data_IF_186332830709
#
_entry.id   IF_186332830709
#
_cell.length_a   1.000
_cell.length_b   1.000
_cell.length_c   1.000
_cell.angle_alpha   90.00
_cell.angle_beta   90.00
_cell.angle_gamma   90.00
#
_symmetry.space_group_name_H-M   'P 1'
#
loop_
_entity.id
_entity.type
_entity.pdbx_description
1 polymer ?
#
# COMPACT_ATOMS: atom_id res chain seq x y z
N UNK A 1 -22.00 -16.89 9.81
CA UNK A 1 -20.88 -16.16 9.54
C UNK A 1 -20.25 -16.76 8.57
N UNK A 2 -19.89 -16.84 7.55
CA UNK A 2 -19.16 -17.50 6.03
C UNK A 2 -17.76 -17.14 6.86
N UNK A 3 -16.88 -18.22 7.32
CA UNK A 3 -15.60 -18.30 7.47
C UNK A 3 -14.74 -17.46 6.33
N UNK A 4 -14.37 -16.98 6.17
CA UNK A 4 -13.03 -16.12 4.92
C UNK A 4 -12.43 -16.52 5.30
N UNK A 5 -11.20 -17.67 4.34
CA UNK A 5 -10.05 -18.38 4.50
C UNK A 5 -9.13 -16.99 4.38
N UNK A 6 -7.96 -16.88 4.86
CA UNK A 6 -6.81 -16.05 4.50
C UNK A 6 -6.49 -16.26 3.15
N UNK A 7 -6.44 -17.44 2.41
CA UNK A 7 -6.33 -17.28 1.08
C UNK A 7 -7.53 -17.03 0.50
N UNK A 8 -8.98 -17.04 0.53
CA UNK A 8 -9.50 -16.61 -0.27
C UNK A 8 -10.01 -15.16 -0.32
N UNK A 9 -9.30 -14.18 1.23
CA UNK A 9 -9.19 -13.07 1.31
C UNK A 9 -7.88 -12.58 0.17
N UNK A 10 -7.37 -13.10 0.09
CA UNK A 10 -5.73 -12.53 -0.47
C UNK A 10 -6.06 -12.64 -1.93
N UNK A 11 -6.95 -13.51 -2.38
CA UNK A 11 -7.16 -13.61 -4.04
C UNK A 11 -8.12 -12.39 -4.42
N UNK A 12 -9.32 -11.72 -3.42
CA UNK A 12 -10.05 -10.28 -3.82
C UNK A 12 -9.34 -9.38 -3.92
N UNK A 13 -8.17 -9.03 -2.94
CA UNK A 13 -7.77 -7.72 -2.85
C UNK A 13 -6.36 -7.60 -3.83
N UNK A 14 -6.31 -6.30 -4.16
CA UNK A 14 -4.99 -6.41 -5.28
C UNK A 14 -4.06 -4.74 -4.62
N UNK A 15 -3.95 -4.89 -3.54
CA UNK A 15 -3.27 -4.26 -2.48
C UNK A 15 -2.70 -4.91 -1.35
N UNK A 16 -1.29 -4.94 -0.91
CA UNK A 16 -0.73 -5.23 -0.29
C UNK A 16 -1.35 -4.78 1.29
N UNK A 17 -1.38 -3.69 1.40
CA UNK A 17 -2.39 -3.01 2.50
C UNK A 17 -4.17 -3.70 2.72
N UNK A 18 -4.14 -4.51 2.19
CA UNK A 18 -5.69 -5.05 2.18
C UNK A 18 -5.43 -6.62 2.37
N UNK A 19 -4.19 -7.12 2.05
CA UNK A 19 -3.74 -8.10 2.62
C UNK A 19 -3.86 -8.42 3.86
N UNK A 20 -4.40 -10.01 4.35
CA UNK A 20 -4.82 -10.28 5.57
C UNK A 20 -3.30 -10.17 6.51
N UNK A 21 -2.38 -10.68 5.79
CA UNK A 21 -1.27 -10.45 6.85
C UNK A 21 -0.88 -9.31 7.21
N UNK A 22 -1.18 -8.02 6.33
CA UNK A 22 -1.01 -6.59 6.45
C UNK A 22 -2.02 -6.33 7.72
N UNK A 23 -3.56 -6.93 7.69
CA UNK A 23 -4.21 -6.59 8.97
C UNK A 23 -3.54 -6.88 10.74
N UNK A 24 -3.33 -8.47 10.46
CA UNK A 24 -2.55 -8.95 11.39
C UNK A 24 -1.23 -8.25 11.93
N UNK A 25 -0.11 -7.83 11.06
CA UNK A 25 0.26 -7.08 11.53
C UNK A 25 0.23 -5.82 12.09
N UNK A 26 -0.86 -4.62 11.71
CA UNK A 26 -1.79 -3.69 11.99
C UNK A 26 -2.10 -4.51 14.05
N UNK A 27 -2.92 -5.60 13.91
CA UNK A 27 -3.56 -5.59 15.05
C UNK A 27 -2.30 -6.32 15.91
N UNK A 28 -0.71 -6.22 15.88
CA UNK A 28 0.61 -6.47 16.56
C UNK A 28 0.14 -5.29 17.02
N UNK A 29 0.58 -4.07 16.31
CA UNK A 29 0.60 -2.65 16.55
C UNK A 29 -0.66 -2.29 18.13
N UNK A 30 -1.31 -2.63 18.01
CA UNK A 30 -2.54 -2.22 18.75
C UNK A 30 -3.48 -1.81 18.10
N UNK A 31 -3.18 -1.43 16.88
CA UNK A 31 -4.56 -1.27 15.89
C UNK A 31 -5.66 -1.85 15.58
N UNK A 32 -7.02 -1.60 16.03
CA UNK A 32 -7.91 -2.98 15.77
C UNK A 32 -8.38 -2.62 14.00
N UNK A 33 -8.83 -4.02 13.77
CA UNK A 33 -8.62 -4.20 12.10
C UNK A 33 -10.27 -5.06 12.22
N UNK A 34 -10.86 -4.21 11.29
CA UNK A 34 -12.40 -4.64 10.86
C UNK A 34 -12.34 -5.29 9.37
N UNK A 35 -12.44 -6.63 9.10
CA UNK A 35 -12.81 -7.03 7.93
C UNK A 35 -14.33 -7.39 7.49
N UNK A 36 -14.84 -7.02 6.05
CA UNK A 36 -16.05 -7.19 5.67
C UNK A 36 -15.92 -6.50 4.38
N UNK A 37 -16.91 -7.45 3.48
CA UNK A 37 -17.47 -7.29 2.37
C UNK A 37 -16.13 -6.87 1.41
N UNK A 38 -14.94 -7.51 1.62
CA UNK A 38 -13.62 -7.15 0.96
C UNK A 38 -13.14 -6.62 1.62
N UNK A 39 -12.84 -5.52 2.15
CA UNK A 39 -12.24 -4.45 2.89
C UNK A 39 -12.35 -4.68 4.00
N UNK A 40 -10.83 -4.44 4.09
CA UNK A 40 -10.00 -4.08 5.69
C UNK A 40 -9.67 -2.74 5.75
N UNK A 41 -10.71 -1.94 7.39
CA UNK A 41 -10.61 -1.39 7.49
C UNK A 41 -9.86 -1.09 8.83
N UNK A 42 -9.14 -0.30 8.89
CA UNK A 42 -7.86 -0.04 10.68
C UNK A 42 -8.89 0.81 11.31
N UNK A 43 -8.67 1.12 12.76
CA UNK A 43 -10.11 2.13 13.85
C UNK A 43 -8.69 2.51 14.65
N UNK A 44 -8.77 3.78 14.59
CA UNK A 44 -8.00 4.57 15.51
C UNK A 44 -8.34 5.14 16.67
N UNK A 45 -7.71 5.33 17.75
CA UNK A 45 -8.26 5.52 18.82
C UNK A 45 -7.98 7.19 18.71
N UNK A 46 -8.72 8.35 18.79
CA UNK A 46 -8.52 9.63 18.94
C UNK A 46 -8.05 10.03 20.35
N UNK A 47 -7.22 10.33 20.82
CA UNK A 47 -7.07 10.19 22.15
C UNK A 47 -7.59 11.65 23.02
N UNK A 48 -8.03 10.87 24.29
CA UNK A 48 -8.67 11.70 25.10
C UNK A 48 -10.57 12.39 24.79
N UNK A 49 -10.81 11.31 23.76
CA UNK A 49 -12.46 11.07 23.32
C UNK A 49 -13.08 9.63 23.20
N UNK A 50 -13.87 9.73 23.08
CA UNK A 50 -15.12 8.10 23.51
C UNK A 50 -14.69 7.47 21.08
N UNK A 51 -14.17 8.58 20.72
CA UNK A 51 -14.07 8.67 19.16
C UNK A 51 -12.87 8.49 18.60
N UNK A 52 -13.42 7.16 17.39
CA UNK A 52 -12.36 6.77 16.57
C UNK A 52 -11.88 7.74 14.95
N UNK A 53 -10.59 7.59 14.47
CA UNK A 53 -10.67 7.52 12.89
C UNK A 53 -11.00 5.72 12.57
N UNK A 54 -11.69 5.88 11.41
CA UNK A 54 -11.17 4.44 10.92
C UNK A 54 -10.38 5.34 9.42
N UNK A 55 -9.36 4.12 8.79
CA UNK A 55 -8.79 4.34 7.67
C UNK A 55 -9.12 3.13 6.69
N UNK A 56 -9.37 3.26 5.37
CA UNK A 56 -9.39 2.18 4.46
C UNK A 56 -8.51 2.77 3.42
N UNK A 57 -6.85 2.47 3.64
CA UNK A 57 -5.72 2.48 2.93
C UNK A 57 -6.26 1.48 1.23
N UNK A 58 -5.54 2.61 0.62
CA UNK A 58 -5.65 1.66 -0.99
C UNK A 58 -6.63 0.60 -1.39
N UNK A 59 -7.67 1.22 -0.99
CA UNK A 59 -9.16 0.19 -0.82
C UNK A 59 -9.36 0.11 -2.92
N UNK A 60 -10.46 -0.49 -3.12
CA UNK A 60 -11.54 -0.76 -4.15
C UNK A 60 -11.99 0.64 -4.67
N UNK A 61 -12.61 0.84 -5.61
CA UNK A 61 -13.71 1.75 -5.85
C UNK A 61 -14.63 1.92 -4.83
N UNK A 62 -14.64 3.82 -4.95
CA UNK A 62 -15.63 3.86 -3.79
C UNK A 62 -16.94 4.26 -4.72
N UNK A 63 -18.13 2.93 -3.99
CA UNK A 63 -19.52 2.89 -4.81
C UNK A 63 -20.69 3.39 -3.82
N UNK A 64 -21.72 3.22 -3.94
CA UNK A 64 -23.27 3.43 -3.20
C UNK A 64 -22.66 2.20 -2.13
N UNK A 65 -22.58 0.91 -2.34
CA UNK A 65 -22.84 -0.49 -1.85
C UNK A 65 -21.47 -0.30 -0.95
N UNK A 66 -19.96 0.06 -1.24
CA UNK A 66 -18.78 0.79 -0.04
C UNK A 66 -19.50 1.48 0.65
N UNK A 67 -20.11 2.53 0.28
CA UNK A 67 -20.28 3.87 1.17
C UNK A 67 -21.25 2.74 2.74
N UNK A 68 -22.02 2.30 2.11
CA UNK A 68 -23.17 1.95 3.48
C UNK A 68 -22.28 1.31 4.15
N UNK A 69 -21.57 0.08 3.91
CA UNK A 69 -20.95 -0.98 4.45
C UNK A 69 -19.59 0.19 5.77
N UNK A 70 -19.09 0.88 5.00
CA UNK A 70 -18.19 2.08 5.39
C UNK A 70 -18.75 3.13 6.60
N UNK A 71 -20.15 3.15 6.61
CA UNK A 71 -20.98 3.62 7.24
C UNK A 71 -21.52 2.64 8.68
N UNK A 72 -21.48 1.77 8.56
CA UNK A 72 -21.76 0.58 9.42
C UNK A 72 -20.89 0.60 9.89
N UNK A 73 -19.46 0.19 9.64
CA UNK A 73 -18.81 0.14 10.18
C UNK A 73 -18.07 1.31 11.41
N UNK A 74 -18.45 2.90 10.73
CA UNK A 74 -17.90 3.81 11.60
C UNK A 74 -19.17 3.72 12.70
N UNK A 75 -20.08 3.53 12.02
CA UNK A 75 -21.16 3.23 13.70
C UNK A 75 -20.56 2.71 14.64
N UNK A 76 -20.87 1.12 14.32
CA UNK A 76 -20.64 -0.26 15.44
C UNK A 76 -19.07 0.05 16.16
N UNK A 77 -18.31 1.02 15.30
CA UNK A 77 -16.62 1.55 15.84
C UNK A 77 -16.40 2.82 16.21
N UNK A 78 -18.01 3.44 16.20
CA UNK A 78 -17.86 5.20 17.10
C UNK A 78 -16.87 6.35 16.27
N UNK A 79 -16.64 5.82 15.14
CA UNK A 79 -15.58 6.48 14.10
C UNK A 79 -16.54 8.06 13.72
N UNK A 80 -15.50 9.29 13.90
CA UNK A 80 -16.40 10.66 13.57
C UNK A 80 -15.77 10.51 12.12
N UNK A 81 -14.97 9.96 11.34
CA UNK A 81 -14.76 9.45 10.14
C UNK A 81 -14.22 8.45 9.79
N UNK A 82 -14.28 7.79 8.36
CA UNK A 82 -13.70 6.92 8.00
C UNK A 82 -12.43 7.82 6.39
N UNK A 83 -11.28 7.52 6.27
CA UNK A 83 -10.62 8.00 5.49
C UNK A 83 -10.13 7.57 4.65
N UNK A 84 -10.55 7.39 2.98
CA UNK A 84 -10.11 6.55 1.92
C UNK A 84 -9.32 7.16 0.92
N UNK A 85 -8.54 6.37 1.06
CA UNK A 85 -7.58 6.33 -0.15
C UNK A 85 -7.18 5.28 -1.64
N UNK A 86 -8.56 5.24 -2.11
CA UNK A 86 -8.74 4.43 -2.90
C UNK A 86 -7.29 4.15 -4.05
N UNK A 87 -7.45 2.74 -4.29
CA UNK A 87 -6.01 2.36 -5.95
C UNK A 87 -7.05 2.71 -6.78
N UNK A 88 -7.30 4.17 -7.47
CA UNK A 88 -7.86 4.06 -8.97
C UNK A 88 -6.73 5.30 -9.60
N UNK A 89 -6.92 5.41 -10.54
CA UNK A 89 -6.37 6.08 -11.66
C UNK A 89 -6.76 6.86 -12.18
N UNK A 90 -6.77 7.93 -11.93
CA UNK A 90 -8.00 9.14 -12.32
C UNK A 90 -8.18 9.57 -13.71
N UNK A 91 -7.09 9.12 -14.57
CA UNK A 91 -7.66 9.30 -16.29
C UNK A 91 -8.30 7.69 -16.40
N UNK A 92 -8.10 6.87 -15.83
CA UNK A 92 -9.61 5.91 -16.06
C UNK A 92 -10.35 5.61 -14.92
N UNK A 93 -10.69 6.28 -14.14
CA UNK A 93 -11.72 6.34 -13.11
C UNK A 93 -13.06 6.36 -13.19
N UNK A 94 -13.43 7.51 -14.32
CA UNK A 94 -14.69 7.72 -14.55
C UNK A 94 -15.41 8.00 -13.44
N UNK A 95 -14.86 8.54 -12.27
CA UNK A 95 -14.88 8.61 -10.78
C UNK A 95 -14.95 10.13 -10.74
N UNK A 96 -16.11 10.98 -11.26
CA UNK A 96 -15.56 12.58 -10.99
C UNK A 96 -15.95 12.75 -9.96
N UNK A 97 -15.18 13.84 -9.24
CA UNK A 97 -15.00 14.14 -7.70
C UNK A 97 -16.40 14.73 -7.27
N UNK A 98 -17.08 15.40 -8.44
CA UNK A 98 -18.38 15.27 -7.74
C UNK A 98 -19.47 14.51 -7.68
N UNK A 99 -19.41 13.02 -7.99
CA UNK A 99 -19.65 12.02 -7.67
C UNK A 99 -19.49 11.61 -6.40
N UNK A 100 -18.43 11.36 -5.60
CA UNK A 100 -17.77 11.39 -4.84
C UNK A 100 -18.50 12.69 -3.17
N UNK A 101 -18.84 13.80 -4.00
CA UNK A 101 -19.33 14.65 -2.97
C UNK A 101 -20.63 14.35 -2.70
N UNK A 102 -21.32 13.88 -3.76
CA UNK A 102 -22.97 13.22 -3.92
C UNK A 102 -22.87 12.04 -2.72
N UNK A 103 -21.65 11.62 -2.72
CA UNK A 103 -22.04 10.29 -1.86
C UNK A 103 -21.60 10.40 -0.15
N UNK A 104 -21.22 11.75 -0.04
CA UNK A 104 -20.54 12.57 1.05
C UNK A 104 -19.10 12.95 1.90
N UNK A 105 -17.94 12.44 0.42
CA UNK A 105 -17.11 12.61 1.17
C UNK A 105 -16.63 13.51 0.74
N UNK A 106 -15.34 14.12 1.55
CA UNK A 106 -14.73 15.38 1.41
C UNK A 106 -13.45 15.12 0.94
N UNK A 107 -12.79 15.68 0.21
CA UNK A 107 -11.30 15.95 0.00
C UNK A 107 -10.12 15.92 1.12
N UNK A 108 -9.64 15.11 1.55
CA UNK A 108 -8.61 14.99 2.78
C UNK A 108 -7.34 15.47 2.29
N UNK A 109 -6.17 15.55 3.03
CA UNK A 109 -4.77 15.75 2.95
C UNK A 109 -4.12 13.95 3.02
N UNK A 110 -4.00 13.70 1.90
CA UNK A 110 -3.48 12.34 1.24
C UNK A 110 -2.04 11.58 2.11
N UNK A 111 -2.33 10.55 2.38
CA UNK A 111 -1.04 9.85 3.14
C UNK A 111 -0.05 9.42 2.16
N UNK A 112 -0.50 8.69 1.13
CA UNK A 112 0.12 8.42 -0.18
C UNK A 112 0.50 9.11 -1.09
N UNK A 113 1.75 9.19 -2.10
CA UNK A 113 1.60 9.99 -3.38
C UNK A 113 0.88 9.59 -4.23
N UNK A 114 0.60 10.75 -4.72
CA UNK A 114 -0.69 10.99 -5.67
C UNK A 114 0.29 10.29 -7.01
N UNK A 115 1.25 10.49 -7.07
CA UNK A 115 2.16 9.78 -8.60
C UNK A 115 2.88 8.42 -8.07
N UNK A 116 2.75 7.05 -8.83
CA UNK A 116 3.61 6.42 -8.63
C UNK A 116 4.41 6.10 -9.90
N UNK A 117 5.59 5.32 -10.16
CA UNK A 117 6.20 5.17 -11.38
C UNK A 117 5.83 3.25 -11.08
N UNK A 118 5.29 3.21 -12.54
CA UNK A 118 4.65 1.79 -12.59
C UNK A 118 5.44 1.34 -14.09
N UNK A 119 6.39 0.25 -13.60
CA UNK A 119 6.99 -0.40 -14.44
C UNK A 119 5.99 -1.60 -14.61
N UNK A 120 5.53 -2.07 -16.30
CA UNK A 120 4.93 -3.29 -16.86
C UNK A 120 6.64 -3.96 -17.10
N UNK A 121 6.32 -5.07 -16.52
CA UNK A 121 7.28 -6.75 -16.29
C UNK A 121 6.57 -7.79 -16.63
N UNK A 122 5.93 -7.53 -17.79
CA UNK A 122 5.08 -8.60 -18.70
C UNK A 122 6.01 -9.12 -19.77
N UNK A 123 7.07 -8.47 -20.48
CA UNK A 123 7.84 -8.55 -21.31
C UNK A 123 9.13 -9.16 -20.78
N UNK A 124 9.66 -9.96 -21.99
CA UNK A 124 10.92 -10.52 -21.75
C UNK A 124 12.18 -9.84 -20.92
N UNK A 125 13.05 -10.63 -19.96
CA UNK A 125 14.16 -9.28 -19.49
C UNK A 125 14.73 -9.00 -20.46
N UNK A 126 15.29 -9.63 -21.97
CA UNK A 126 15.81 -8.73 -23.14
C UNK A 126 15.08 -7.22 -23.46
N UNK A 127 13.58 -7.57 -23.74
CA UNK A 127 13.25 -6.28 -23.97
C UNK A 127 13.31 -5.47 -23.24
N UNK A 128 12.72 -6.12 -22.34
CA UNK A 128 12.91 -4.23 -20.37
C UNK A 128 14.45 -3.83 -20.68
N UNK A 129 15.29 -4.77 -20.98
CA UNK A 129 16.90 -4.04 -20.88
C UNK A 129 16.93 -3.15 -22.22
N UNK A 130 16.37 -3.42 -22.78
CA UNK A 130 16.52 -2.79 -24.35
C UNK A 130 15.87 -1.55 -24.41
N UNK A 131 14.78 -1.71 -23.79
CA UNK A 131 13.74 -0.20 -23.34
C UNK A 131 14.19 0.15 -22.82
N UNK A 132 15.01 0.03 -21.70
CA UNK A 132 15.98 1.05 -20.34
C UNK A 132 16.51 2.38 -21.33
N UNK A 133 16.77 3.29 -20.38
CA UNK A 133 17.83 4.26 -21.17
C UNK A 133 19.30 3.94 -21.47
N UNK A 134 20.25 4.11 -22.00
CA UNK A 134 21.35 3.63 -22.19
C UNK A 134 22.53 3.69 -20.89
N UNK A 135 21.89 4.88 -20.35
CA UNK A 135 23.04 5.00 -18.63
C UNK A 135 22.61 3.52 -17.97
N UNK A 136 21.26 3.51 -18.08
CA UNK A 136 20.72 2.25 -16.85
C UNK A 136 21.66 0.87 -17.32
N UNK A 137 21.25 0.43 -18.67
CA UNK A 137 22.24 -0.54 -19.67
C UNK A 137 23.46 -0.19 -19.15
N UNK A 138 24.18 0.55 -19.32
CA UNK A 138 25.87 0.70 -19.14
C UNK A 138 25.96 0.40 -17.51
N UNK A 139 24.88 0.88 -16.53
CA UNK A 139 25.59 0.63 -15.47
C UNK A 139 24.92 -0.60 -14.76
N UNK A 140 24.34 -1.40 -14.85
CA UNK A 140 24.15 -3.27 -15.35
C UNK A 140 25.28 -3.66 -15.69
N UNK A 141 25.54 -3.28 -16.57
CA UNK A 141 27.25 -4.10 -17.18
C UNK A 141 28.03 -3.69 -16.43
N UNK A 142 28.31 -2.40 -15.65
CA UNK A 142 29.70 -2.54 -14.83
C UNK A 142 29.16 -2.78 -13.91
N UNK A 143 28.16 -3.45 -12.87
CA UNK A 143 27.70 -4.01 -12.13
C UNK A 143 27.95 -5.42 -12.32
N UNK A 144 27.95 -5.99 -12.97
CA UNK A 144 27.70 -7.29 -13.61
C UNK A 144 29.61 -7.83 -13.93
N UNK A 145 30.11 -6.69 -14.23
CA UNK A 145 31.47 -6.77 -14.75
C UNK A 145 32.53 -6.78 -13.47
N UNK A 146 32.01 -6.05 -11.99
CA UNK A 146 32.30 -5.77 -10.94
C UNK A 146 32.37 -6.99 -10.14
N UNK A 147 31.71 -8.32 -10.55
CA UNK A 147 30.82 -9.35 -10.42
C UNK A 147 29.94 -9.40 -8.84
N UNK A 148 29.03 -8.00 -9.26
CA UNK A 148 28.11 -7.65 -8.25
C UNK A 148 27.11 -8.82 -8.26
N UNK A 149 27.23 -9.99 -7.21
CA UNK A 149 25.81 -10.44 -6.88
C UNK A 149 24.23 -10.29 -6.26
N UNK A 150 23.57 -10.93 -6.34
CA UNK A 150 22.38 -10.59 -5.83
C UNK A 150 21.49 -11.67 -5.16
N UNK A 151 20.51 -11.52 -4.30
CA UNK A 151 20.16 -12.74 -3.36
C UNK A 151 19.23 -12.08 -2.82
N UNK A 152 18.25 -13.26 -2.65
CA UNK A 152 17.05 -13.05 -1.06
C UNK A 152 17.26 -13.54 0.03
N UNK A 153 17.58 -12.81 0.93
CA UNK A 153 17.71 -13.22 2.63
C UNK A 153 16.63 -12.52 3.41
N UNK A 154 15.52 -13.57 4.06
CA UNK A 154 15.17 -13.02 5.06
C UNK A 154 15.06 -13.38 6.52
N UNK A 155 16.52 -13.67 6.51
CA UNK A 155 17.09 -13.90 7.66
C UNK A 155 17.33 -12.68 8.80
N UNK A 156 16.90 -13.09 10.32
CA UNK A 156 16.90 -12.05 11.27
C UNK A 156 18.58 -10.83 11.05
N UNK A 157 19.58 -11.91 10.71
CA UNK A 157 20.84 -11.46 10.44
C UNK A 157 20.90 -10.34 9.31
N UNK A 158 20.26 -10.66 8.30
CA UNK A 158 20.43 -9.68 7.01
C UNK A 158 19.32 -7.91 7.40
N UNK A 159 18.30 -8.61 8.07
CA UNK A 159 17.30 -7.24 8.47
C UNK A 159 18.38 -6.23 9.53
N UNK A 160 18.36 -6.86 10.38
CA UNK A 160 19.63 -6.32 11.49
C UNK A 160 21.03 -5.91 10.72
N UNK A 161 21.35 -5.91 9.71
CA UNK A 161 22.40 -5.04 9.09
C UNK A 161 21.84 -3.90 8.12
N UNK A 162 20.66 -4.31 7.38
CA UNK A 162 19.63 -3.33 6.64
C UNK A 162 18.85 -1.58 7.93
N UNK A 163 18.76 -2.53 8.81
CA UNK A 163 19.15 -1.46 10.24
C UNK A 163 20.22 -0.63 10.86
N UNK A 164 21.04 -1.02 10.54
CA UNK A 164 22.56 -0.39 10.74
C UNK A 164 22.79 0.92 9.96
N UNK A 165 22.74 1.83 10.42
CA UNK A 165 23.28 3.35 9.69
C UNK A 165 24.34 3.22 8.79
N UNK A 166 24.16 2.34 7.69
CA UNK A 166 25.29 2.30 6.90
C UNK A 166 25.98 4.07 6.04
N UNK A 167 26.98 4.79 7.13
CA UNK A 167 27.60 5.59 6.96
C UNK A 167 28.69 5.37 5.93
N UNK A 168 28.19 4.51 4.43
CA UNK A 168 29.06 4.23 3.28
C UNK A 168 29.10 5.46 2.35
N UNK A 169 28.02 6.65 2.63
CA UNK A 169 28.26 7.89 1.83
C UNK A 169 29.95 8.60 2.01
N UNK A 170 30.19 8.25 2.85
CA UNK A 170 31.85 9.47 3.33
C UNK A 170 32.81 8.83 2.73
N UNK A 171 32.62 7.55 2.07
CA UNK A 171 34.48 6.80 1.22
C UNK A 171 33.85 6.60 -0.18
N UNK A 172 32.85 7.37 -0.84
CA UNK A 172 33.18 7.54 -2.04
C UNK A 172 33.87 8.91 -2.71
N UNK A 173 34.46 9.12 -1.94
CA UNK A 173 35.38 10.38 -2.66
C UNK A 173 36.86 9.45 -2.05
N UNK A 174 37.60 9.51 -3.34
CA UNK A 174 39.23 9.14 -3.33
C UNK A 174 39.60 7.98 -4.35
N UNK A 175 39.36 9.15 -5.76
CA UNK A 175 40.20 9.42 -6.75
C UNK A 175 40.35 10.85 -6.96
#
# INVERSE_FOLDING_TARGET
MVMVTRRAWNKQVDHPLQTWEWGEFREKTGVKVVRTDGMQVTIHPIPHTLWNVGYYPKGGKIEKKTVTVLKKIAQENKCLLIKCEPKVEIKESGIRKQELVKLGFVPGRPLFTKYNFVLDVTPSEETLLSQMKQKTRYNIKVAQKAGVTVGIDNSKAAFDRYLVPNCWWLNIGGR
#
